data_IF_026687909572
#
_entry.id   IF_026687909572
#
_cell.length_a   1.000
_cell.length_b   1.000
_cell.length_c   1.000
_cell.angle_alpha   90.00
_cell.angle_beta   90.00
_cell.angle_gamma   90.00
#
_symmetry.space_group_name_H-M   'P 1'
#
loop_
_entity.id
_entity.type
_entity.pdbx_description
1 polymer ?
#
# COMPACT_ATOMS: atom_id res chain seq x y z
N UNK A 1 14.97 -7.75 -6.95
CA UNK A 1 15.94 -7.72 -8.75
C UNK A 1 14.88 -7.18 -9.71
N UNK A 2 15.12 -6.55 -10.29
CA UNK A 2 14.98 -6.22 -12.00
C UNK A 2 14.77 -6.87 -12.94
N UNK A 3 14.05 -7.14 -13.68
CA UNK A 3 14.57 -7.83 -15.54
C UNK A 3 13.26 -6.90 -16.17
N UNK A 4 13.67 -7.07 -17.79
CA UNK A 4 12.49 -6.94 -18.90
C UNK A 4 11.79 -7.98 -19.13
N UNK A 5 10.43 -7.63 -19.01
CA UNK A 5 9.79 -9.09 -19.60
C UNK A 5 9.29 -9.10 -20.91
N UNK A 6 9.81 -10.42 -22.08
CA UNK A 6 10.20 -9.99 -23.61
C UNK A 6 8.45 -9.88 -24.06
N UNK A 7 7.66 -10.26 -23.62
CA UNK A 7 6.04 -10.02 -24.09
C UNK A 7 5.86 -8.61 -24.86
N UNK A 8 6.31 -7.74 -23.69
CA UNK A 8 5.85 -6.26 -23.72
C UNK A 8 6.45 -5.28 -23.58
N UNK A 9 7.96 -5.57 -23.30
CA UNK A 9 9.13 -4.67 -22.78
C UNK A 9 8.84 -4.14 -21.34
N UNK A 10 7.87 -4.25 -20.50
CA UNK A 10 7.89 -3.71 -19.60
C UNK A 10 9.20 -3.93 -18.39
N UNK A 11 9.19 -3.25 -17.68
CA UNK A 11 10.32 -3.47 -16.07
C UNK A 11 9.42 -4.33 -14.93
N UNK A 12 9.82 -5.15 -14.85
CA UNK A 12 9.61 -6.14 -13.30
C UNK A 12 10.42 -6.16 -12.44
N UNK A 13 9.52 -6.84 -11.34
CA UNK A 13 10.31 -6.83 -9.92
C UNK A 13 10.16 -8.39 -9.86
N UNK A 14 11.24 -9.13 -9.55
CA UNK A 14 11.44 -10.52 -9.16
C UNK A 14 11.57 -9.91 -7.50
N UNK A 15 10.86 -10.89 -6.84
CA UNK A 15 10.83 -11.25 -5.39
C UNK A 15 10.90 -12.36 -4.87
N UNK A 16 11.99 -13.26 -4.14
CA UNK A 16 12.35 -14.45 -3.92
C UNK A 16 11.35 -14.77 -2.30
N UNK A 17 10.42 -15.79 -2.16
CA UNK A 17 9.53 -15.72 -1.37
C UNK A 17 9.58 -17.73 -0.82
N UNK A 18 8.99 -17.21 0.17
CA UNK A 18 8.90 -18.80 1.39
C UNK A 18 7.69 -19.69 1.32
N UNK A 19 7.93 -20.75 0.63
CA UNK A 19 6.80 -21.76 0.21
C UNK A 19 6.35 -22.53 1.49
N UNK A 20 6.80 -22.23 2.63
CA UNK A 20 6.76 -22.90 3.80
C UNK A 20 5.34 -22.54 4.37
N UNK A 21 5.25 -23.85 5.59
CA UNK A 21 3.50 -23.71 5.71
C UNK A 21 3.56 -23.03 7.31
N UNK A 22 2.46 -21.95 6.62
CA UNK A 22 2.27 -20.52 7.77
C UNK A 22 2.59 -19.35 6.87
N UNK A 23 3.36 -19.73 5.57
CA UNK A 23 3.73 -18.42 5.00
C UNK A 23 2.52 -17.91 4.02
N UNK A 24 2.04 -17.16 4.08
CA UNK A 24 0.95 -16.80 3.41
C UNK A 24 1.07 -15.76 2.25
N UNK A 25 2.43 -14.77 1.91
CA UNK A 25 2.22 -14.00 1.14
C UNK A 25 2.14 -14.50 -0.17
N UNK A 26 2.55 -15.79 -1.04
CA UNK A 26 2.23 -16.07 -2.22
C UNK A 26 1.09 -16.45 -2.82
N UNK A 27 0.16 -17.11 -1.22
CA UNK A 27 -0.92 -17.40 -1.37
C UNK A 27 -2.01 -16.21 -1.74
N UNK A 28 -1.91 -15.11 -0.76
CA UNK A 28 -2.68 -13.67 -0.22
C UNK A 28 -2.41 -12.78 -1.56
N UNK A 29 -1.31 -12.63 -2.50
CA UNK A 29 -0.88 -12.11 -2.86
C UNK A 29 -1.79 -12.55 -4.89
N UNK A 30 -1.05 -14.18 -4.92
CA UNK A 30 -2.29 -14.79 -5.99
C UNK A 30 -3.61 -14.20 -6.16
N UNK A 31 -4.44 -14.77 -5.00
CA UNK A 31 -5.61 -14.30 -4.85
C UNK A 31 -5.93 -12.73 -4.77
N UNK A 32 -5.68 -11.87 -4.51
CA UNK A 32 -5.40 -10.67 -4.89
C UNK A 32 -5.26 -10.35 -6.54
N UNK A 33 -4.73 -10.86 -7.02
CA UNK A 33 -4.50 -11.00 -8.35
C UNK A 33 -4.85 -12.22 -9.46
N UNK A 34 -6.01 -12.71 -8.84
CA UNK A 34 -7.33 -13.32 -9.47
C UNK A 34 -7.91 -12.65 -10.56
N UNK A 35 -8.30 -12.98 -11.83
CA UNK A 35 -9.03 -12.25 -12.53
C UNK A 35 -10.24 -10.97 -11.64
N UNK A 36 -11.33 -11.76 -11.08
CA UNK A 36 -12.09 -11.47 -10.35
C UNK A 36 -12.08 -10.34 -9.40
N UNK A 37 -10.53 -10.14 -8.55
CA UNK A 37 -9.88 -9.76 -7.47
C UNK A 37 -9.85 -8.36 -8.69
N UNK A 38 -9.30 -8.31 -9.04
CA UNK A 38 -8.28 -7.61 -10.01
C UNK A 38 -9.50 -6.37 -10.79
N UNK A 39 -10.98 -6.67 -11.03
CA UNK A 39 -11.61 -6.41 -11.37
C UNK A 39 -12.16 -4.99 -10.33
N UNK A 40 -12.52 -5.07 -9.08
CA UNK A 40 -12.51 -4.61 -8.00
C UNK A 40 -11.82 -3.40 -7.80
N UNK A 41 -12.36 -2.27 -8.56
CA UNK A 41 -11.39 -0.74 -8.54
C UNK A 41 -10.95 -0.33 -7.39
N UNK A 42 -11.36 -1.21 -6.55
CA UNK A 42 -10.65 -0.53 -4.96
C UNK A 42 -9.44 -1.63 -4.87
N UNK A 43 -9.38 -2.37 -4.98
CA UNK A 43 -7.83 -3.34 -5.26
C UNK A 43 -6.50 -2.58 -5.51
N UNK A 44 -6.16 -2.31 -4.63
CA UNK A 44 -4.70 -1.33 -4.56
C UNK A 44 -3.73 -2.83 -4.05
N UNK A 45 -3.86 -3.61 -4.43
CA UNK A 45 -2.72 -4.37 -3.81
C UNK A 45 -1.97 -4.68 -5.28
N UNK A 46 -0.66 -4.79 -5.39
CA UNK A 46 -0.08 -5.05 -6.60
C UNK A 46 0.23 -6.21 -7.04
N UNK A 47 -0.05 -5.88 -8.49
CA UNK A 47 -0.25 -7.28 -9.38
C UNK A 47 0.42 -8.16 -9.70
N UNK A 48 0.10 -9.64 -9.10
CA UNK A 48 1.31 -11.05 -9.11
C UNK A 48 0.97 -11.06 -10.56
N UNK A 49 2.30 -10.96 -11.46
CA UNK A 49 1.94 -11.36 -12.99
C UNK A 49 2.82 -12.62 -13.24
N UNK A 50 3.17 -13.04 -12.89
CA UNK A 50 3.65 -14.37 -12.49
C UNK A 50 4.02 -15.22 -11.12
N UNK A 51 4.23 -16.21 -11.00
CA UNK A 51 5.07 -17.08 -10.08
C UNK A 51 5.48 -18.22 -9.91
N UNK A 52 6.57 -18.82 -10.02
CA UNK A 52 7.16 -20.21 -10.00
C UNK A 52 7.97 -20.06 -9.59
N UNK A 53 8.90 -21.86 -9.15
CA UNK A 53 9.61 -22.27 -7.86
C UNK A 53 10.77 -21.74 -8.29
N UNK A 54 11.79 -21.78 -7.73
CA UNK A 54 13.26 -21.48 -8.11
C UNK A 54 14.19 -22.85 -8.25
N UNK A 55 14.21 -23.14 -9.75
CA UNK A 55 14.88 -24.63 -9.83
C UNK A 55 16.26 -24.69 -9.24
N UNK A 56 16.18 -25.82 -8.78
CA UNK A 56 17.65 -26.13 -7.83
C UNK A 56 17.36 -25.58 -6.13
N UNK A 57 16.30 -25.16 -6.20
CA UNK A 57 16.14 -24.52 -4.52
C UNK A 57 14.95 -24.69 -4.11
N UNK A 58 14.59 -25.50 -3.02
CA UNK A 58 13.36 -26.37 -2.55
C UNK A 58 13.09 -25.23 -1.84
N UNK A 59 11.88 -24.87 -1.66
CA UNK A 59 10.61 -24.12 -0.79
C UNK A 59 10.73 -22.74 -0.72
N UNK A 60 11.37 -22.30 -2.18
CA UNK A 60 11.39 -21.15 -2.71
C UNK A 60 10.55 -20.90 -3.92
N UNK A 61 9.60 -19.58 -4.51
CA UNK A 61 9.46 -19.56 -5.21
C UNK A 61 9.62 -17.86 -6.22
N UNK A 62 9.69 -17.74 -7.19
CA UNK A 62 10.21 -15.90 -7.53
C UNK A 62 8.53 -15.64 -7.39
N UNK A 63 8.03 -14.67 -7.42
CA UNK A 63 7.02 -13.76 -7.58
C UNK A 63 7.75 -12.54 -8.72
N UNK A 64 6.94 -12.12 -9.58
CA UNK A 64 6.78 -11.42 -10.89
C UNK A 64 5.68 -10.69 -10.81
N UNK A 65 6.16 -8.96 -10.31
CA UNK A 65 5.25 -8.20 -9.71
C UNK A 65 5.72 -6.75 -11.24
N UNK A 66 5.22 -5.46 -11.50
CA UNK A 66 5.25 -4.40 -11.86
C UNK A 66 6.48 -3.79 -11.52
N UNK A 67 7.52 -2.97 -11.55
CA UNK A 67 8.03 -2.29 -11.52
C UNK A 67 7.43 -0.86 -11.24
N UNK A 68 6.78 -0.70 -10.32
CA UNK A 68 6.40 0.83 -9.95
C UNK A 68 7.51 1.31 -8.98
N UNK A 69 7.37 2.88 -9.00
CA UNK A 69 8.12 3.32 -8.31
C UNK A 69 7.79 4.31 -6.57
N UNK A 70 9.03 4.57 -5.50
CA UNK A 70 8.15 4.99 -4.61
C UNK A 70 7.35 6.14 -4.60
N UNK A 71 6.20 5.88 -4.21
CA UNK A 71 5.02 6.65 -4.14
C UNK A 71 5.29 8.09 -3.82
N UNK A 72 6.03 8.75 -3.11
CA UNK A 72 6.18 9.92 -2.65
C UNK A 72 7.59 10.43 -3.35
N UNK A 73 8.03 10.04 -4.15
CA UNK A 73 9.00 10.65 -5.39
C UNK A 73 8.52 10.30 -7.03
N UNK A 74 8.64 11.54 -7.62
CA UNK A 74 8.18 13.23 -7.31
C UNK A 74 7.80 13.13 -5.63
N UNK A 75 8.14 14.34 -4.86
CA UNK A 75 7.18 14.79 -3.98
C UNK A 75 6.02 15.52 -4.54
N UNK A 76 5.00 15.31 -3.50
CA UNK A 76 3.28 15.91 -3.85
C UNK A 76 3.70 17.47 -4.37
N UNK A 77 2.87 18.01 -5.62
CA UNK A 77 2.90 19.35 -5.91
C UNK A 77 1.30 19.92 -5.49
N UNK A 78 0.98 19.23 -5.55
CA UNK A 78 -0.73 19.88 -5.26
C UNK A 78 -1.76 18.86 -3.92
N UNK A 79 -2.56 19.73 -3.29
CA UNK A 79 -3.33 19.12 -1.63
C UNK A 79 -4.42 17.90 -2.85
N UNK A 80 -4.50 18.19 -4.11
CA UNK A 80 -5.09 17.08 -4.47
C UNK A 80 -4.65 15.86 -4.60
N UNK A 81 -3.16 15.54 -4.92
CA UNK A 81 -2.35 14.66 -4.94
C UNK A 81 -2.19 13.66 -3.65
N UNK A 82 -2.04 14.33 -2.31
CA UNK A 82 -2.80 13.62 -1.36
C UNK A 82 -3.66 13.09 -1.45
N UNK A 83 -5.07 14.27 -1.37
CA UNK A 83 -6.19 13.38 -1.88
C UNK A 83 -6.37 12.09 -2.48
N UNK A 84 -5.94 12.02 -3.53
CA UNK A 84 -6.04 10.87 -4.43
C UNK A 84 -5.40 9.98 -3.88
N UNK A 85 -4.11 10.19 -3.56
CA UNK A 85 -3.34 9.02 -3.19
C UNK A 85 -4.02 8.37 -1.37
N UNK A 86 -4.81 9.15 -0.41
CA UNK A 86 -5.08 8.84 0.76
C UNK A 86 -6.57 8.15 0.44
N UNK A 87 -7.08 8.43 -0.50
CA UNK A 87 -8.47 8.02 -1.04
C UNK A 87 -8.14 6.41 -1.82
N UNK A 88 -7.38 6.17 -2.47
CA UNK A 88 -6.81 5.05 -3.07
C UNK A 88 -6.49 3.71 -1.69
N UNK A 89 -5.35 4.49 -0.99
CA UNK A 89 -5.30 3.84 0.37
C UNK A 89 -5.96 3.27 0.78
N UNK A 90 -7.10 4.33 1.17
CA UNK A 90 -8.28 3.86 2.15
C UNK A 90 -9.50 2.69 1.42
N UNK A 91 -9.27 2.87 -0.27
CA UNK A 91 -10.51 2.01 -0.90
C UNK A 91 -9.36 0.47 -0.93
N UNK A 92 -7.93 0.52 -0.82
CA UNK A 92 -7.36 -0.40 -0.79
C UNK A 92 -7.51 -1.14 0.76
N UNK A 93 -7.65 -0.58 1.51
CA UNK A 93 -7.38 -1.20 2.97
C UNK A 93 -8.90 -1.74 3.52
N UNK A 94 -9.94 -1.21 2.85
CA UNK A 94 -11.01 -1.46 2.97
C UNK A 94 -11.52 -2.18 2.00
N UNK A 95 -11.17 -2.93 1.00
CA UNK A 95 -11.16 -4.38 -0.20
C UNK A 95 -10.48 -5.25 0.55
N UNK A 96 -9.52 -5.13 1.03
CA UNK A 96 -8.80 -6.25 1.63
C UNK A 96 -9.20 -6.58 3.05
N UNK A 97 -10.16 -5.49 3.53
CA UNK A 97 -10.43 -5.86 5.02
C UNK A 97 -12.13 -6.30 5.00
N UNK A 98 -12.32 -6.34 3.73
CA UNK A 98 -13.56 -6.92 3.30
C UNK A 98 -13.73 -8.17 2.47
N UNK A 99 -12.50 -8.52 2.17
CA UNK A 99 -11.80 -10.08 2.00
C UNK A 99 -11.56 -10.41 2.83
N UNK A 100 -11.26 -10.19 4.81
CA UNK A 100 -10.53 -10.24 5.97
C UNK A 100 -9.44 -11.03 5.69
N UNK A 101 -8.75 -10.10 4.88
CA UNK A 101 -7.11 -9.61 4.88
C UNK A 101 -6.43 -8.61 5.25
N UNK A 102 -5.75 -8.75 7.14
CA UNK A 102 -4.74 -7.51 7.38
C UNK A 102 -3.40 -7.72 6.48
N UNK A 103 -3.05 -6.70 6.47
CA UNK A 103 -1.43 -6.66 5.64
C UNK A 103 -1.01 -6.63 6.71
N UNK A 104 -0.74 -6.03 8.30
CA UNK A 104 0.30 -5.91 9.09
C UNK A 104 1.67 -5.41 9.28
N UNK A 105 1.84 -4.99 7.91
CA UNK A 105 3.29 -4.08 7.62
C UNK A 105 3.00 -2.82 6.53
N UNK A 106 1.67 -2.04 6.65
CA UNK A 106 1.63 -0.70 6.43
C UNK A 106 2.27 0.10 6.64
N UNK A 107 3.60 1.04 5.64
CA UNK A 107 4.17 1.68 5.69
C UNK A 107 4.40 2.09 4.61
N UNK A 108 5.10 3.85 4.99
CA UNK A 108 5.35 4.73 3.77
C UNK A 108 6.39 3.62 2.53
N UNK A 109 7.33 2.65 3.25
CA UNK A 109 7.87 1.53 2.57
C UNK A 109 7.19 0.74 1.70
N UNK A 110 6.27 0.20 2.03
CA UNK A 110 5.16 -0.73 1.64
C UNK A 110 4.35 -0.05 0.31
N UNK A 111 4.25 1.36 0.18
CA UNK A 111 3.74 1.93 -0.97
C UNK A 111 4.20 2.54 -2.06
N UNK A 112 3.55 2.00 -3.17
CA UNK A 112 4.22 2.71 -4.65
C UNK A 112 3.11 3.34 -5.52
N UNK A 113 3.68 3.52 -6.20
CA UNK A 113 3.17 4.43 -7.71
C UNK A 113 3.26 3.34 -9.28
N UNK A 114 1.83 3.57 -9.83
CA UNK A 114 2.11 3.38 -10.91
C UNK A 114 2.98 4.35 -11.70
N UNK A 115 4.19 5.05 -11.90
CA UNK A 115 5.19 5.79 -12.09
C UNK A 115 4.60 5.90 -14.00
N UNK A 116 4.19 5.36 -15.00
CA UNK A 116 3.77 5.20 -15.97
C UNK A 116 4.10 6.32 -16.67
N UNK A 117 2.98 7.17 -15.93
CA UNK A 117 2.62 8.64 -16.46
C UNK A 117 3.43 9.56 -15.89
N UNK A 118 4.05 9.91 -14.77
CA UNK A 118 4.72 10.79 -13.99
C UNK A 118 6.56 10.27 -14.35
N UNK A 119 6.72 9.72 -15.02
CA UNK A 119 8.05 9.38 -15.25
C UNK A 119 8.04 8.60 -16.40
N UNK A 120 7.68 8.78 -17.76
CA UNK A 120 7.47 7.93 -18.70
C UNK A 120 8.91 7.67 -19.42
N UNK A 121 9.91 8.07 -19.34
CA UNK A 121 11.10 7.33 -19.79
C UNK A 121 11.48 6.18 -19.32
N UNK A 122 11.19 5.85 -17.79
CA UNK A 122 11.98 4.62 -16.96
C UNK A 122 12.56 5.43 -15.65
N UNK A 123 12.85 4.20 -15.00
CA UNK A 123 13.90 4.77 -14.14
C UNK A 123 15.02 3.73 -13.40
N UNK A 124 16.18 3.83 -13.49
CA UNK A 124 16.96 2.34 -13.24
C UNK A 124 16.61 2.03 -11.65
N UNK A 125 16.61 0.97 -11.71
CA UNK A 125 16.37 0.29 -10.47
C UNK A 125 16.76 0.74 -9.07
N UNK A 126 18.42 0.65 -9.49
CA UNK A 126 19.21 0.90 -8.60
C UNK A 126 19.63 2.75 -8.49
N UNK A 127 19.44 3.32 -8.99
CA UNK A 127 19.84 4.58 -9.47
C UNK A 127 18.40 5.66 -9.78
N UNK A 128 17.60 5.75 -8.74
CA UNK A 128 16.09 6.21 -9.13
C UNK A 128 16.09 7.39 -9.63
N UNK A 129 17.34 8.34 -9.83
CA UNK A 129 17.63 9.65 -10.18
C UNK A 129 18.03 9.71 -11.84
N UNK A 130 18.11 8.73 -12.26
CA UNK A 130 18.32 8.06 -14.08
C UNK A 130 17.57 7.33 -14.66
N UNK A 131 17.00 7.41 -16.07
CA UNK A 131 16.34 6.09 -16.70
C UNK A 131 17.05 4.98 -16.84
N UNK A 132 18.75 5.25 -17.23
CA UNK A 132 19.24 4.06 -17.69
C UNK A 132 20.74 3.87 -16.76
N UNK A 133 20.67 4.76 -15.75
CA UNK A 133 21.87 4.45 -14.45
C UNK A 133 23.10 5.18 -15.02
N UNK A 134 23.27 6.11 -16.63
CA UNK A 134 24.15 6.98 -17.24
C UNK A 134 23.71 8.27 -17.44
N UNK A 135 22.48 8.74 -18.09
CA UNK A 135 22.02 10.00 -18.24
C UNK A 135 20.86 10.26 -16.88
N UNK A 136 21.64 11.65 -15.97
CA UNK A 136 21.12 11.88 -14.35
C UNK A 136 20.25 13.29 -14.91
N UNK A 137 19.40 13.05 -16.30
CA UNK A 137 18.10 13.96 -16.75
C UNK A 137 16.99 13.29 -16.64
N UNK A 138 16.05 13.02 -15.88
CA UNK A 138 15.52 11.89 -15.59
C UNK A 138 13.63 12.61 -15.67
N UNK A 139 13.42 12.95 -17.27
CA UNK A 139 11.86 13.95 -16.93
C UNK A 139 10.65 13.17 -16.36
N UNK A 140 9.94 14.46 -15.23
CA UNK A 140 9.28 13.94 -14.37
C UNK A 140 8.24 14.51 -15.00
N UNK A 141 7.20 14.28 -14.77
CA UNK A 141 5.86 15.22 -14.92
C UNK A 141 4.90 15.39 -13.85
N UNK A 142 4.48 16.28 -13.61
CA UNK A 142 3.76 16.94 -12.32
C UNK A 142 2.13 15.83 -12.38
N UNK A 143 2.13 15.41 -11.28
CA UNK A 143 1.07 14.24 -11.11
C UNK A 143 -0.15 14.81 -11.68
N UNK A 144 -0.45 16.26 -11.03
CA UNK A 144 -1.50 16.62 -11.31
C UNK A 144 -1.99 17.49 -12.87
N UNK A 145 -1.11 17.01 -13.62
CA UNK A 145 -0.86 17.22 -15.00
C UNK A 145 -1.25 16.11 -15.61
N UNK A 146 -1.07 14.88 -15.29
CA UNK A 146 -0.59 13.49 -15.88
C UNK A 146 -1.86 12.56 -15.26
N UNK A 147 -2.53 12.64 -14.25
CA UNK A 147 -3.01 12.02 -13.41
C UNK A 147 -4.59 11.05 -14.35
N UNK A 148 -5.27 10.18 -13.90
CA UNK A 148 -5.03 9.83 -12.59
C UNK A 148 -3.94 9.41 -12.43
N UNK A 149 -3.59 8.61 -10.86
CA UNK A 149 -2.27 8.03 -10.48
C UNK A 149 -2.39 6.70 -9.64
N UNK A 150 -2.22 5.83 -10.31
CA UNK A 150 -3.09 4.57 -9.37
C UNK A 150 -1.50 4.59 -7.95
N UNK A 151 -1.70 4.06 -6.99
CA UNK A 151 -0.65 3.81 -5.97
C UNK A 151 -1.46 2.25 -5.16
N UNK A 152 -0.76 1.63 -4.81
CA UNK A 152 -0.43 -0.03 -4.58
C UNK A 152 -0.16 -0.42 -3.41
N UNK A 153 -0.34 -1.08 -2.64
CA UNK A 153 0.33 -1.99 -1.43
C UNK A 153 1.06 -3.10 -1.97
N UNK A 154 2.14 -3.03 -1.43
CA UNK A 154 3.20 -3.95 -1.78
C UNK A 154 3.69 -5.02 -0.36
N UNK A 155 4.24 -6.45 -0.70
CA UNK A 155 4.89 -6.74 0.52
C UNK A 155 4.04 -6.93 1.39
N UNK A 156 3.22 -8.63 1.46
CA UNK A 156 2.52 -8.95 1.74
C UNK A 156 3.37 -10.21 2.89
N UNK A 157 4.31 -10.41 3.27
CA UNK A 157 5.06 -11.12 3.98
C UNK A 157 4.29 -11.71 4.73
N UNK A 158 3.60 -10.58 5.78
CA UNK A 158 3.17 -10.59 7.27
C UNK A 158 1.60 -10.36 7.06
N UNK A 159 1.16 -10.72 6.17
CA UNK A 159 -0.31 -10.76 5.54
C UNK A 159 -0.59 -11.73 6.01
N UNK A 160 -2.16 -11.81 6.58
CA UNK A 160 -3.09 -12.77 6.93
C UNK A 160 -4.41 -12.70 6.44
N UNK A 161 -5.11 -14.19 6.62
CA UNK A 161 -6.43 -14.32 6.17
C UNK A 161 -7.19 -14.79 7.01
N UNK A 162 -8.37 -14.03 7.72
CA UNK A 162 -8.71 -14.57 8.91
C UNK A 162 -10.24 -14.93 8.45
N UNK A 163 -10.53 -16.43 8.23
CA UNK A 163 -11.71 -16.78 7.58
C UNK A 163 -12.62 -16.93 8.31
N UNK A 164 -12.23 -16.92 9.53
CA UNK A 164 -13.63 -16.71 11.07
C UNK A 164 -14.28 -15.26 10.99
N UNK A 165 -13.35 -14.20 10.37
CA UNK A 165 -14.15 -12.53 10.16
C UNK A 165 -13.52 -11.60 10.71
N UNK A 166 -13.75 -10.72 10.77
CA UNK A 166 -13.04 -9.33 11.05
C UNK A 166 -13.20 -9.26 12.83
N UNK A 167 -14.11 -9.73 12.89
CA UNK A 167 -14.73 -9.57 14.99
C UNK A 167 -13.90 -10.69 15.36
N UNK A 168 -13.41 -11.66 15.29
CA UNK A 168 -13.08 -12.76 15.55
C UNK A 168 -11.29 -12.42 15.46
N UNK A 169 -10.82 -11.49 14.37
CA UNK A 169 -9.55 -11.99 14.20
C UNK A 169 -8.51 -11.30 15.42
N UNK A 170 -7.93 -12.54 16.07
CA UNK A 170 -6.41 -12.06 16.51
C UNK A 170 -5.24 -12.57 16.66
N UNK A 171 -4.37 -11.44 16.47
CA UNK A 171 -2.65 -11.92 16.18
C UNK A 171 -2.09 -11.55 17.24
N UNK A 172 -0.60 -12.16 17.45
CA UNK A 172 0.00 -11.90 18.60
C UNK A 172 1.16 -11.71 17.87
N UNK A 173 2.30 -11.38 19.18
CA UNK A 173 4.06 -10.92 18.51
C UNK A 173 4.17 -9.74 18.16
N UNK A 174 5.42 -9.37 17.94
CA UNK A 174 5.89 -8.46 17.27
C UNK A 174 6.37 -8.40 15.54
N UNK A 175 5.33 -7.79 14.58
CA UNK A 175 5.57 -8.65 13.18
C UNK A 175 5.43 -7.19 12.30
N UNK A 176 5.96 -6.55 11.63
CA UNK A 176 5.68 -5.32 10.38
C UNK A 176 6.09 -4.15 10.83
N UNK A 177 5.18 -3.36 10.98
CA UNK A 177 5.22 -2.13 11.54
C UNK A 177 4.64 -1.90 13.05
N UNK A 178 5.15 -1.48 14.22
CA UNK A 178 4.73 -1.57 15.02
C UNK A 178 3.55 -0.86 15.52
N UNK A 179 2.36 -1.30 16.20
CA UNK A 179 1.29 -0.43 16.56
C UNK A 179 1.71 -0.52 18.68
N UNK A 180 0.88 0.21 19.34
CA UNK A 180 1.29 0.60 20.68
C UNK A 180 0.94 -0.73 21.51
N UNK A 181 -0.17 -1.62 20.96
CA UNK A 181 -0.91 -2.61 21.91
C UNK A 181 0.24 -3.96 21.65
N UNK A 182 1.38 -4.00 20.19
CA UNK A 182 2.08 -5.18 20.47
C UNK A 182 2.84 -5.29 21.29
N UNK A 183 3.15 -6.54 21.80
CA UNK A 183 4.13 -6.98 22.86
C UNK A 183 4.88 -7.94 22.30
N UNK A 184 6.58 -8.19 23.06
CA UNK A 184 7.38 -8.85 22.86
C UNK A 184 6.60 -10.41 23.92
N UNK A 185 5.23 -10.57 23.85
CA UNK A 185 4.89 -12.02 23.69
C UNK A 185 3.59 -12.45 23.43
N UNK A 186 3.52 -13.97 23.18
CA UNK A 186 2.25 -14.52 22.12
C UNK A 186 1.17 -14.55 23.04
N UNK A 187 0.94 -14.13 24.43
CA UNK A 187 -0.24 -14.14 25.22
C UNK A 187 -1.02 -12.77 25.14
N UNK A 188 -0.41 -11.53 24.13
CA UNK A 188 -1.33 -10.40 23.70
C UNK A 188 -1.37 -10.48 23.06
N UNK A 189 -2.98 -10.73 22.98
CA UNK A 189 -3.67 -11.19 21.51
C UNK A 189 -4.41 -9.03 20.98
N UNK A 190 -4.17 -9.11 19.57
CA UNK A 190 -4.72 -7.57 19.30
C UNK A 190 -5.16 -8.20 17.84
N UNK A 191 -6.35 -7.13 17.38
CA UNK A 191 -6.76 -7.27 16.23
C UNK A 191 -6.28 -6.53 15.24
N UNK A 192 -5.79 -7.74 13.87
CA UNK A 192 -4.70 -6.92 12.84
C UNK A 192 -5.33 -5.72 12.21
N UNK A 193 -6.97 -5.92 12.26
CA UNK A 193 -7.28 -4.70 11.32
C UNK A 193 -7.29 -3.59 11.95
N UNK A 194 -7.75 -3.45 13.53
CA UNK A 194 -7.46 -2.29 13.64
C UNK A 194 -5.74 -1.44 13.71
N UNK A 195 -4.93 -2.47 13.93
CA UNK A 195 -3.33 -2.55 13.43
C UNK A 195 -2.74 -1.66 12.21
N UNK A 196 -3.73 -2.39 10.99
CA UNK A 196 -3.30 -1.61 9.99
C UNK A 196 -3.81 -0.52 9.88
N UNK A 197 -4.96 0.36 10.72
CA UNK A 197 -5.64 1.56 10.17
C UNK A 197 -4.97 2.47 10.96
N UNK A 198 -4.50 1.96 12.06
CA UNK A 198 -2.64 2.60 12.94
C UNK A 198 -1.56 2.87 11.97
N UNK A 199 -1.37 1.57 11.13
CA UNK A 199 -0.19 1.77 10.28
C UNK A 199 -0.41 2.59 9.32
N UNK A 200 -1.80 2.44 8.35
CA UNK A 200 -1.81 3.67 7.96
C UNK A 200 -2.07 5.05 8.07
N UNK A 201 -2.86 5.69 9.21
CA UNK A 201 -2.82 6.67 9.58
C UNK A 201 -1.59 7.08 10.20
N UNK A 202 -0.61 6.18 10.71
CA UNK A 202 0.94 7.06 10.82
C UNK A 202 1.72 7.25 9.08
N UNK A 203 1.64 6.48 8.24
CA UNK A 203 2.06 6.36 6.68
C UNK A 203 1.54 7.87 6.57
N UNK A 204 0.55 8.02 6.82
CA UNK A 204 -0.42 9.15 5.99
C UNK A 204 -0.22 10.85 6.77
N UNK A 205 0.29 10.51 7.98
CA UNK A 205 0.53 11.32 9.14
C UNK A 205 2.18 11.99 8.63
N UNK A 206 3.29 11.10 8.27
CA UNK A 206 4.16 11.53 7.99
C UNK A 206 4.37 12.18 6.99
N UNK A 207 3.67 11.93 6.02
CA UNK A 207 2.94 12.81 4.42
C UNK A 207 2.57 13.93 4.91
N UNK A 208 1.48 13.56 5.77
CA UNK A 208 0.81 15.15 6.31
C UNK A 208 1.56 16.14 7.00
N UNK A 209 2.82 15.78 7.94
CA UNK A 209 3.71 16.89 8.26
C UNK A 209 4.73 17.65 7.34
N UNK A 210 4.64 17.11 6.37
CA UNK A 210 5.38 17.84 5.19
C UNK A 210 4.85 18.87 4.12
N UNK A 211 3.44 18.60 4.28
CA UNK A 211 2.70 19.81 3.32
C UNK A 211 1.55 20.68 4.26
N UNK A 212 1.58 21.35 3.56
CA UNK A 212 0.59 22.70 3.99
C UNK A 212 -0.64 22.65 3.59
N UNK A 213 -2.08 23.02 3.90
CA UNK A 213 -3.63 23.10 3.71
C UNK A 213 -3.99 21.55 4.07
N UNK A 214 -3.10 20.72 4.47
CA UNK A 214 -3.86 19.76 4.83
C UNK A 214 -4.94 19.33 5.91
N UNK A 215 -4.86 20.23 6.92
CA UNK A 215 -5.11 20.85 8.22
C UNK A 215 -6.66 20.00 8.34
N UNK A 216 -7.70 19.77 7.43
CA UNK A 216 -8.71 19.12 7.68
C UNK A 216 -9.07 17.97 7.71
N UNK A 217 -7.73 17.00 7.58
CA UNK A 217 -7.68 15.64 7.75
C UNK A 217 -7.47 15.55 9.15
N UNK A 218 -6.57 16.34 9.79
CA UNK A 218 -6.31 15.93 11.48
C UNK A 218 -7.19 15.60 12.06
N UNK A 219 -8.72 15.90 12.05
CA UNK A 219 -8.96 15.22 13.14
C UNK A 219 -9.68 13.61 12.29
N UNK A 220 -9.40 12.91 11.47
CA UNK A 220 -9.52 11.74 10.82
C UNK A 220 -7.46 11.25 11.42
N UNK A 221 -7.11 11.70 10.74
CA UNK A 221 -5.90 10.89 11.30
C UNK A 221 -5.67 10.61 12.39
N UNK A 222 -6.22 11.71 13.55
CA UNK A 222 -5.42 11.75 14.94
C UNK A 222 -6.56 9.90 15.37
N UNK A 223 -7.68 9.70 14.87
CA UNK A 223 -8.51 8.58 15.30
C UNK A 223 -7.68 7.31 14.59
N UNK A 224 -7.43 7.61 14.10
CA UNK A 224 -6.96 6.19 13.06
C UNK A 224 -5.32 6.29 14.04
N UNK A 225 -4.66 7.01 14.71
CA UNK A 225 -3.69 6.48 15.23
C UNK A 225 -3.47 6.54 16.66
N UNK A 226 -4.91 5.98 17.42
CA UNK A 226 -5.61 6.69 18.42
C UNK A 226 -4.26 5.33 19.13
N UNK A 227 -4.04 5.37 20.41
CA UNK A 227 -3.08 4.66 21.51
C UNK A 227 -4.14 3.41 21.65
N UNK A 228 -5.76 3.92 21.74
CA UNK A 228 -6.38 2.70 22.37
C UNK A 228 -7.04 2.04 20.83
N UNK A 229 -7.01 0.98 20.33
CA UNK A 229 -7.23 0.48 19.23
C UNK A 229 -9.12 0.51 19.36
N UNK A 230 -9.83 0.57 20.42
CA UNK A 230 -11.22 0.07 20.01
C UNK A 230 -11.51 1.69 19.75
N UNK A 231 -11.04 2.85 19.84
CA UNK A 231 -11.45 4.15 19.35
C UNK A 231 -10.70 4.40 18.02
N UNK A 232 -10.01 3.53 17.50
CA UNK A 232 -10.13 3.41 15.93
C UNK A 232 -10.92 3.23 15.11
N UNK A 233 -11.25 3.96 13.77
CA UNK A 233 -12.32 3.57 13.29
C UNK A 233 -12.02 2.30 12.50
N UNK A 234 -13.30 1.51 11.96
CA UNK A 234 -13.03 0.70 10.49
C UNK A 234 -12.25 1.35 9.40
N UNK A 235 -11.74 0.48 8.39
CA UNK A 235 -11.38 1.23 7.35
C UNK A 235 -12.95 1.40 6.56
N UNK A 236 -13.91 1.21 6.46
CA UNK A 236 -14.73 1.22 5.74
C UNK A 236 -15.55 2.93 6.97
N UNK A 237 -15.28 2.61 8.03
CA UNK A 237 -15.54 3.72 8.52
C UNK A 237 -14.57 5.58 8.50
N UNK A 238 -13.53 4.83 8.14
CA UNK A 238 -11.67 5.87 7.81
C UNK A 238 -12.15 6.46 6.77
N UNK A 239 -12.82 6.17 5.22
CA UNK A 239 -13.43 6.40 4.06
C UNK A 239 -14.69 7.13 4.10
N UNK A 240 -15.32 6.38 4.84
CA UNK A 240 -16.74 7.02 4.49
C UNK A 240 -16.32 8.71 5.39
N UNK A 241 -15.45 9.07 6.82
CA UNK A 241 -15.15 10.18 7.39
C UNK A 241 -13.91 10.46 6.34
N UNK A 242 -12.95 10.33 5.74
CA UNK A 242 -12.25 10.70 4.73
C UNK A 242 -13.03 11.28 3.48
N UNK A 243 -14.09 10.85 2.80
CA UNK A 243 -14.92 11.36 2.17
C UNK A 243 -16.22 12.85 1.92
N UNK A 244 -16.40 13.01 4.24
CA UNK A 244 -17.36 13.70 3.99
C UNK A 244 -16.40 15.31 4.56
N UNK A 245 -14.92 14.65 4.71
CA UNK A 245 -14.14 15.43 4.82
C UNK A 245 -13.89 16.54 3.44
N UNK A 246 -13.25 15.68 2.73
CA UNK A 246 -13.25 16.16 1.06
C UNK A 246 -14.49 16.91 0.52
N UNK A 247 -15.65 16.51 0.53
CA UNK A 247 -16.77 17.05 0.27
C UNK A 247 -17.05 18.04 0.64
N UNK A 248 -16.94 18.32 1.97
CA UNK A 248 -17.17 19.75 2.53
C UNK A 248 -15.52 20.84 1.97
N UNK A 249 -14.29 20.17 1.66
CA UNK A 249 -13.80 21.16 0.94
C UNK A 249 -13.78 21.98 -0.19
N UNK A 250 -14.30 20.91 -0.91
CA UNK A 250 -14.98 21.12 -2.59
C UNK A 250 -16.13 22.29 -2.18
N UNK A 251 -16.76 22.66 -1.19
CA UNK A 251 -17.63 23.35 -0.98
C UNK A 251 -17.42 24.76 -0.44
N UNK A 252 -16.37 25.60 0.22
CA UNK A 252 -15.59 26.20 0.87
C UNK A 252 -15.13 27.00 0.02
N UNK A 253 -15.05 26.42 -1.36
CA UNK A 253 -13.98 26.57 -2.57
C UNK A 253 -15.04 27.82 -3.38
N UNK A 254 -16.31 28.15 -2.87
CA UNK A 254 -16.69 28.70 -3.67
C UNK A 254 -18.06 29.81 -2.90
N UNK A 255 -17.72 30.15 -1.73
CA UNK A 255 -18.09 30.84 -1.06
C UNK A 255 -16.65 31.94 -0.57
#
# INVERSE_FOLDING_TARGET
>A
MDATRLTDGSKVILKAVLLQKGEFELAISRFLSTELMRHDPRNNAIPVLDAFPIPGVQGLALIVMPMFHYFASPGFHCRLEYIELFRQLLLGLEFMHSNNIAHRDISVGNIVMDRRRVMPKGYHFTFNASHDGVEWDLPIEIRCRVGPVDYYYIDFEFAECFLDGIDKALVSGMVGQRVPEMKNSDEVLYNPFKADVYQLGIAMLDIFEEYTGLNDFKPLLRRMISVDPDKRPTASEALRQFEHVVSRAGKSSLT
#
